data_IF_615826541553
#
_entry.id   IF_615826541553
#
_cell.length_a   1.000
_cell.length_b   1.000
_cell.length_c   1.000
_cell.angle_alpha   90.00
_cell.angle_beta   90.00
_cell.angle_gamma   90.00
#
_symmetry.space_group_name_H-M   'P 1'
#
loop_
_entity.id
_entity.type
_entity.pdbx_description
1 polymer ?
#
# COMPACT_ATOMS: atom_id res chain seq x y z
N UNK A 1 -8.54 12.94 -4.84
CA UNK A 1 -8.20 11.73 -3.67
C UNK A 1 -6.86 11.30 -3.79
N UNK A 2 -6.59 10.29 -2.90
CA UNK A 2 -5.80 9.81 -3.14
C UNK A 2 -5.32 8.23 -4.02
N UNK A 3 -4.04 8.76 -4.61
CA UNK A 3 -3.54 7.18 -6.06
C UNK A 3 -3.86 6.04 -5.11
N UNK A 4 -4.15 5.24 -6.11
CA UNK A 4 -4.75 3.77 -5.87
C UNK A 4 -3.28 3.24 -6.69
N UNK A 5 -2.84 2.01 -6.30
CA UNK A 5 -1.71 0.80 -7.28
C UNK A 5 -2.35 0.13 -8.58
N UNK A 6 -1.99 0.71 -9.45
CA UNK A 6 -2.48 0.18 -10.25
C UNK A 6 -2.59 -1.20 -10.60
N UNK A 7 -3.71 -1.90 -10.93
CA UNK A 7 -4.16 -3.19 -11.36
C UNK A 7 -2.63 -4.56 -11.61
N UNK A 8 -2.20 -3.97 -12.42
CA UNK A 8 -1.16 -4.73 -12.88
C UNK A 8 -0.31 -5.07 -11.16
N UNK A 9 0.14 -4.74 -10.05
CA UNK A 9 0.57 -4.81 -8.96
C UNK A 9 0.05 -6.02 -8.32
N UNK A 10 -1.10 -6.17 -8.53
CA UNK A 10 -2.01 -7.72 -7.77
C UNK A 10 -1.61 -8.74 -9.10
N UNK A 11 -1.20 -8.86 -10.18
CA UNK A 11 -0.75 -9.84 -11.09
C UNK A 11 0.16 -10.60 -9.98
N UNK A 12 1.21 -10.06 -9.32
CA UNK A 12 2.22 -11.33 -8.82
C UNK A 12 1.79 -12.06 -7.79
N UNK A 13 0.85 -13.70 -8.66
CA UNK A 13 0.70 -14.42 -7.57
C UNK A 13 0.98 -15.04 -6.32
N UNK A 14 2.77 -14.68 -6.22
CA UNK A 14 3.87 -15.13 -6.02
C UNK A 14 3.86 -14.06 -4.30
N UNK A 15 3.72 -13.30 -4.64
CA UNK A 15 3.80 -12.11 -4.02
C UNK A 15 2.21 -11.55 -2.57
N UNK A 16 1.33 -11.56 -3.57
CA UNK A 16 0.05 -11.67 -2.88
C UNK A 16 0.20 -13.18 -1.83
N UNK A 17 0.79 -14.39 -2.38
CA UNK A 17 0.39 -15.52 -1.36
C UNK A 17 1.41 -15.53 -0.36
N UNK A 18 2.57 -14.87 -0.32
CA UNK A 18 3.89 -14.62 0.55
C UNK A 18 3.07 -13.65 1.83
N UNK A 19 2.79 -12.89 1.21
CA UNK A 19 1.89 -11.97 2.33
C UNK A 19 0.62 -12.24 2.92
N UNK A 20 -0.09 -12.78 2.67
CA UNK A 20 -1.08 -13.68 3.17
C UNK A 20 -0.59 -14.62 3.93
N UNK A 21 0.07 -15.62 3.74
CA UNK A 21 0.97 -16.46 4.48
C UNK A 21 1.91 -16.18 5.64
N UNK A 22 2.22 -14.90 5.41
CA UNK A 22 2.71 -13.86 6.67
C UNK A 22 2.40 -12.63 7.29
N UNK A 23 1.38 -12.75 7.45
CA UNK A 23 0.70 -11.44 7.96
C UNK A 23 1.35 -10.65 8.99
N UNK A 24 1.59 -11.39 9.78
CA UNK A 24 2.37 -11.32 11.11
C UNK A 24 3.72 -10.28 10.73
N UNK A 25 4.32 -10.41 9.61
CA UNK A 25 5.61 -9.68 9.13
C UNK A 25 5.03 -8.31 8.79
N UNK A 26 4.00 -8.19 8.46
CA UNK A 26 3.31 -7.11 7.71
C UNK A 26 2.27 -6.59 8.40
N UNK A 27 1.93 -6.86 9.38
CA UNK A 27 1.03 -6.26 10.54
C UNK A 27 1.20 -5.01 10.84
N UNK A 28 0.40 -4.33 10.64
CA UNK A 28 0.32 -2.31 10.88
C UNK A 28 -0.36 -2.26 12.45
N UNK A 29 0.14 -2.18 13.66
CA UNK A 29 -1.04 -1.82 14.49
C UNK A 29 -1.11 -0.37 14.02
N UNK A 30 -3.13 -0.62 14.03
CA UNK A 30 -3.30 0.95 13.74
C UNK A 30 -3.11 1.41 14.95
N UNK A 31 -2.58 2.73 14.87
CA UNK A 31 -2.64 4.14 15.82
C UNK A 31 -3.48 4.82 15.56
N UNK A 32 -4.87 4.40 15.17
CA UNK A 32 -5.78 5.87 14.53
C UNK A 32 -7.52 5.04 14.88
N UNK A 33 -8.00 5.40 15.87
CA UNK A 33 -9.12 4.62 15.52
C UNK A 33 -10.01 5.02 13.91
N UNK A 34 -10.58 4.29 13.28
CA UNK A 34 -10.57 4.40 12.00
C UNK A 34 -12.55 4.86 11.91
N UNK A 35 -13.14 3.89 12.58
CA UNK A 35 -14.30 3.73 12.93
C UNK A 35 -14.32 5.09 13.40
N UNK A 36 -13.65 5.64 14.76
CA UNK A 36 -14.36 7.06 15.32
C UNK A 36 -13.80 8.28 13.96
N UNK A 37 -12.87 8.10 13.26
CA UNK A 37 -12.29 9.26 12.43
C UNK A 37 -13.17 9.15 11.21
N UNK A 38 -14.00 8.08 10.56
CA UNK A 38 -14.99 8.29 9.36
C UNK A 38 -16.22 8.98 9.97
N UNK A 39 -16.49 8.61 11.65
CA UNK A 39 -17.91 9.27 12.12
C UNK A 39 -17.45 10.61 11.95
N UNK A 40 -16.20 11.34 12.61
CA UNK A 40 -16.12 12.65 12.70
C UNK A 40 -16.24 13.16 11.59
N UNK A 41 -16.03 12.87 10.45
CA UNK A 41 -15.90 13.43 8.91
C UNK A 41 -16.78 12.84 8.09
N UNK A 42 -18.22 12.78 8.71
CA UNK A 42 -19.55 11.89 7.98
C UNK A 42 -20.08 13.38 6.70
N UNK A 43 -19.70 14.34 7.48
CA UNK A 43 -20.69 15.67 7.20
C UNK A 43 -19.83 16.34 6.60
N UNK A 44 -17.92 15.97 6.60
CA UNK A 44 -17.37 16.62 5.43
C UNK A 44 -17.79 17.01 3.39
N UNK A 45 -17.69 17.85 3.04
CA UNK A 45 -18.18 18.61 1.77
C UNK A 45 -17.47 17.34 0.67
N UNK A 46 -15.83 17.64 1.06
CA UNK A 46 -14.84 16.23 0.22
C UNK A 46 -14.76 15.06 0.59
N UNK A 47 -16.04 14.46 0.66
CA UNK A 47 -16.34 13.24 0.95
C UNK A 47 -15.31 11.84 -0.20
N UNK A 48 -15.14 12.30 -1.15
CA UNK A 48 -14.24 11.46 -2.44
C UNK A 48 -12.71 11.61 -1.32
N UNK A 49 -12.50 12.25 -1.23
CA UNK A 49 -11.08 12.25 -0.39
C UNK A 49 -11.12 11.88 0.86
N UNK A 50 -11.89 11.96 1.64
CA UNK A 50 -12.18 11.32 3.05
C UNK A 50 -12.38 10.29 3.04
N UNK A 51 -12.99 9.31 1.68
CA UNK A 51 -13.25 7.40 1.64
C UNK A 51 -11.91 7.18 1.09
N UNK A 52 -10.76 8.03 0.49
CA UNK A 52 -9.54 7.75 -0.06
C UNK A 52 -8.72 7.63 1.07
N UNK A 53 -8.54 8.39 2.11
CA UNK A 53 -7.90 8.46 3.18
C UNK A 53 -8.72 7.10 4.28
N UNK A 54 -9.99 7.05 4.40
CA UNK A 54 -9.95 5.80 4.96
C UNK A 54 -9.74 4.80 4.42
N UNK A 55 -9.70 4.37 3.11
CA UNK A 55 -9.37 3.05 2.63
C UNK A 55 -7.60 3.40 2.64
N UNK A 56 -7.02 4.31 2.64
CA UNK A 56 -5.53 4.49 2.73
C UNK A 56 -4.98 4.13 4.30
N UNK A 57 -6.02 4.32 5.38
CA UNK A 57 -5.75 3.99 6.81
C UNK A 57 -5.73 2.55 6.89
N UNK A 58 -6.74 1.71 6.32
CA UNK A 58 -7.11 0.32 6.15
C UNK A 58 -6.57 -0.48 5.63
N UNK A 59 -6.31 -0.01 4.38
CA UNK A 59 -5.22 -1.10 3.62
C UNK A 59 -3.92 -0.29 3.79
N UNK A 60 -3.54 0.92 3.86
CA UNK A 60 -2.33 1.75 3.03
C UNK A 60 -2.62 2.21 2.49
N UNK A 61 -1.37 3.22 2.04
CA UNK A 61 -1.47 4.69 1.36
C UNK A 61 0.05 4.28 0.27
N UNK A 62 -0.49 4.58 -1.20
CA UNK A 62 0.11 4.02 -2.03
C UNK A 62 1.14 4.67 -2.11
N UNK A 63 2.49 4.50 -2.55
CA UNK A 63 3.34 5.94 -2.58
C UNK A 63 3.94 6.16 -4.05
N UNK A 64 3.14 8.11 -4.44
CA UNK A 64 2.73 8.44 -5.17
C UNK A 64 4.27 8.63 -6.25
N UNK A 65 5.33 7.57 -6.22
CA UNK A 65 6.14 7.82 -6.79
C UNK A 65 6.32 6.50 -7.89
N UNK A 66 6.05 6.89 -9.44
CA UNK A 66 6.36 6.30 -9.85
C UNK A 66 8.61 6.29 -10.38
N UNK A 67 8.44 5.09 -9.96
CA UNK A 67 9.77 4.17 -9.77
C UNK A 67 9.99 3.89 -11.00
N UNK A 68 10.38 4.63 -11.83
CA UNK A 68 11.06 4.02 -13.12
C UNK A 68 12.00 3.28 -12.99
N UNK A 69 11.62 1.49 -12.80
CA UNK A 69 12.78 -0.10 -13.13
C UNK A 69 13.28 0.57 -14.51
N UNK A 70 14.57 1.36 -14.37
CA UNK A 70 15.18 1.22 -15.56
C UNK A 70 15.63 0.07 -15.57
N UNK A 71 16.06 -0.31 -16.65
CA UNK A 71 16.27 -1.15 -17.14
C UNK A 71 17.51 -2.04 -17.07
N UNK A 72 18.83 -0.63 -16.48
CA UNK A 72 19.85 -1.00 -16.95
C UNK A 72 20.67 -1.08 -15.12
N UNK A 73 19.94 -1.22 -14.01
CA UNK A 73 20.48 -1.66 -12.95
C UNK A 73 20.86 -3.08 -12.56
N UNK A 74 21.91 -3.31 -12.27
CA UNK A 74 22.69 -4.55 -11.81
C UNK A 74 21.83 -5.50 -11.29
N UNK A 75 21.51 -6.49 -11.50
CA UNK A 75 21.07 -7.74 -11.45
C UNK A 75 21.40 -8.19 -10.11
N UNK A 76 22.47 -7.94 -9.23
CA UNK A 76 23.14 -8.34 -8.17
C UNK A 76 22.69 -7.60 -6.47
N UNK A 77 22.42 -6.30 -7.25
CA UNK A 77 21.86 -5.59 -5.67
C UNK A 77 20.53 -5.44 -5.74
N UNK A 78 19.71 -5.59 -6.62
CA UNK A 78 18.15 -5.61 -6.58
C UNK A 78 17.36 -6.39 -5.69
N UNK A 79 18.16 -7.97 -5.75
CA UNK A 79 16.94 -8.83 -4.88
C UNK A 79 16.81 -8.80 -3.48
N UNK A 80 17.57 -7.75 -2.89
CA UNK A 80 16.99 -6.79 -1.18
C UNK A 80 16.47 -5.77 -1.51
N UNK A 81 17.28 -4.84 -2.33
CA UNK A 81 15.83 -3.80 -2.49
C UNK A 81 14.99 -3.91 -3.01
N UNK A 82 14.81 -4.38 -4.49
CA UNK A 82 13.55 -4.33 -4.71
C UNK A 82 12.91 -5.02 -4.66
N UNK A 83 13.22 -5.75 -3.55
CA UNK A 83 12.15 -6.72 -2.87
C UNK A 83 11.92 -6.10 -1.35
N UNK A 84 13.03 -5.81 -1.21
CA UNK A 84 12.33 -4.47 0.07
C UNK A 84 11.40 -3.46 -0.52
N UNK A 85 11.13 -2.71 -1.49
CA UNK A 85 10.37 -1.81 -1.70
C UNK A 85 9.11 -2.82 -2.71
N UNK A 86 9.53 -3.99 -3.28
CA UNK A 86 8.11 -4.48 -3.59
C UNK A 86 7.22 -4.89 -1.95
N UNK A 87 7.89 -5.35 -1.38
CA UNK A 87 7.47 -5.64 0.31
C UNK A 87 7.10 -4.35 0.81
N UNK A 88 7.82 -3.07 0.22
CA UNK A 88 6.90 -1.51 0.71
C UNK A 88 6.05 -1.43 -0.22
N UNK A 89 5.25 -1.95 -1.24
CA UNK A 89 4.85 -1.66 -2.25
C UNK A 89 3.39 -2.29 -2.39
N UNK A 90 3.71 -3.68 -1.72
CA UNK A 90 2.52 -4.90 -1.49
C UNK A 90 1.83 -4.80 0.24
N UNK A 91 2.98 -3.87 1.27
CA UNK A 91 2.92 -3.90 2.68
C UNK A 91 1.36 -3.19 2.79
N UNK A 92 0.41 -3.18 1.75
CA UNK A 92 -0.79 -2.22 1.63
C UNK A 92 -2.00 -3.35 1.35
N UNK A 93 -2.22 -5.09 1.63
CA UNK A 93 -3.07 -5.43 1.63
C UNK A 93 -2.97 -6.58 2.73
#
# INVERSE_FOLDING_TARGET
>A
PLPRPPSKEFQNSVVVKTIHENLDLFAVPHIINIDHFESLLQCHPNQPFIKSVLLGLKEGFWPSTDMKFNHNYPTTWDSLWSLHLLLQRMRFH
#
